data_IF_273423758744
#
_entry.id   IF_273423758744
#
_cell.length_a   1.000
_cell.length_b   1.000
_cell.length_c   1.000
_cell.angle_alpha   90.00
_cell.angle_beta   90.00
_cell.angle_gamma   90.00
#
_symmetry.space_group_name_H-M   'P 1'
#
loop_
_entity.id
_entity.type
_entity.pdbx_description
1 polymer ?
#
# COMPACT_ATOMS: atom_id res chain seq x y z
N UNK A 1 -9.05 -8.81 3.19
CA UNK A 1 -9.68 -7.48 2.33
C UNK A 1 -8.41 -6.67 2.68
N UNK A 2 -8.62 -6.42 1.56
CA UNK A 2 -7.11 -5.09 1.44
C UNK A 2 -8.05 -3.81 1.59
N UNK A 3 -6.83 -2.82 1.84
CA UNK A 3 -7.33 -1.48 2.65
C UNK A 3 -6.07 -0.53 1.67
N UNK A 4 -7.14 0.84 1.77
CA UNK A 4 -6.43 1.95 1.23
C UNK A 4 -5.90 2.49 2.34
N UNK A 5 -4.54 2.89 1.86
CA UNK A 5 -3.86 4.12 2.56
C UNK A 5 -3.97 5.51 2.35
N UNK A 6 -4.41 6.01 3.03
CA UNK A 6 -4.49 7.62 2.71
C UNK A 6 -3.49 8.22 1.71
N UNK A 7 -3.97 8.75 0.65
CA UNK A 7 -2.77 9.65 -0.01
C UNK A 7 -1.24 9.12 -0.88
N UNK A 8 -1.67 7.51 0.04
CA UNK A 8 -0.08 6.83 -1.26
C UNK A 8 -0.67 5.92 -1.78
N UNK A 9 -1.85 5.04 -1.11
CA UNK A 9 -2.08 3.92 -1.96
C UNK A 9 -2.77 2.73 -1.48
N UNK A 10 -2.86 1.16 -1.53
CA UNK A 10 -3.20 0.74 -1.24
C UNK A 10 -2.77 -0.91 -1.00
N UNK A 11 -3.29 -1.58 -0.18
CA UNK A 11 -1.75 -3.23 -0.10
C UNK A 11 -3.27 -4.43 0.58
N UNK A 12 -3.21 -4.90 -0.37
CA UNK A 12 -3.99 -6.22 -0.81
C UNK A 12 -3.18 -7.53 -1.01
N UNK A 13 -3.83 -8.66 -0.83
CA UNK A 13 -3.56 -10.22 -0.71
C UNK A 13 -4.16 -10.40 -2.45
N UNK A 14 -2.98 -10.77 -3.25
CA UNK A 14 -3.53 -11.48 -4.42
C UNK A 14 -3.47 -12.86 -4.60
N UNK A 15 -4.86 -13.52 -4.86
CA UNK A 15 -4.63 -15.30 -5.08
C UNK A 15 -5.10 -15.24 -6.45
N UNK A 16 -3.52 -16.01 -6.88
CA UNK A 16 -3.46 -16.97 -7.99
C UNK A 16 -2.95 -17.92 -8.04
N UNK A 17 -3.32 -18.96 -8.84
CA UNK A 17 -3.56 -19.97 -9.26
C UNK A 17 -1.71 -20.67 -9.97
N UNK A 18 -1.24 -21.19 -9.65
CA UNK A 18 0.22 -21.60 -10.25
C UNK A 18 0.57 -23.17 -10.09
N UNK A 19 0.70 -23.59 -11.66
CA UNK A 19 1.09 -24.98 -11.56
C UNK A 19 2.76 -24.82 -11.17
N UNK A 20 2.74 -26.15 -10.37
CA UNK A 20 4.01 -26.45 -9.35
C UNK A 20 4.43 -27.60 -10.02
N UNK A 21 4.66 -28.59 -11.05
CA UNK A 21 5.01 -29.51 -11.69
C UNK A 21 3.75 -29.81 -12.37
N UNK A 22 2.95 -31.35 -11.78
CA UNK A 22 1.53 -32.15 -11.93
C UNK A 22 0.46 -30.91 -11.10
N UNK A 23 0.76 -30.39 -10.04
CA UNK A 23 0.17 -29.89 -9.29
C UNK A 23 -0.49 -28.32 -9.29
N UNK A 24 -1.82 -28.22 -9.11
CA UNK A 24 -2.24 -26.68 -9.30
C UNK A 24 -1.85 -25.88 -8.04
N UNK A 25 -1.38 -25.43 -7.57
CA UNK A 25 -0.93 -24.58 -6.44
C UNK A 25 -1.46 -23.07 -6.21
N UNK A 26 -2.57 -22.87 -5.44
CA UNK A 26 -3.38 -21.01 -4.59
C UNK A 26 -1.89 -20.65 -3.81
N UNK A 27 -1.54 -19.55 -4.39
CA UNK A 27 -0.75 -18.67 -4.00
C UNK A 27 -1.17 -17.75 -3.20
N UNK A 28 -1.43 -16.97 -2.32
CA UNK A 28 -1.52 -15.64 -1.66
C UNK A 28 -0.07 -14.70 -1.47
N UNK A 29 -0.95 -13.38 -2.17
CA UNK A 29 1.12 -12.75 -2.13
C UNK A 29 0.48 -11.26 -1.89
N UNK A 30 0.52 -10.95 -0.88
CA UNK A 30 0.57 -9.13 0.09
C UNK A 30 1.55 -8.63 -1.24
N UNK A 31 0.46 -7.93 -1.88
CA UNK A 31 1.05 -6.30 -2.95
C UNK A 31 0.70 -5.29 -2.49
N UNK A 32 1.61 -4.74 -2.06
CA UNK A 32 1.22 -2.52 -2.10
C UNK A 32 1.48 -2.57 -3.89
N UNK A 33 0.39 -1.48 -4.22
CA UNK A 33 0.03 -0.79 -4.99
C UNK A 33 -0.12 0.52 -4.79
N UNK A 34 0.90 1.94 -5.34
CA UNK A 34 0.74 3.03 -5.48
C UNK A 34 -0.98 3.66 -6.65
N UNK A 35 -1.31 4.64 -5.36
CA UNK A 35 -2.31 5.00 -5.49
C UNK A 35 -2.15 6.42 -7.17
N UNK A 36 -2.57 6.02 -8.37
CA UNK A 36 -2.32 6.58 -9.64
C UNK A 36 -2.02 7.90 -10.21
N UNK A 37 -3.16 8.62 -8.86
CA UNK A 37 -2.64 10.17 -8.72
C UNK A 37 -1.26 10.57 -8.35
N UNK A 38 -1.15 9.69 -7.01
CA UNK A 38 0.40 9.61 -6.73
C UNK A 38 1.22 9.80 -7.35
N UNK A 39 1.18 8.74 -8.46
CA UNK A 39 2.29 8.28 -9.51
C UNK A 39 2.08 9.43 -10.13
N UNK A 40 1.24 9.78 -10.74
CA UNK A 40 1.19 11.00 -11.94
C UNK A 40 2.00 12.24 -11.52
N UNK A 41 1.10 12.69 -9.96
CA UNK A 41 1.80 13.84 -9.30
C UNK A 41 3.05 14.05 -9.10
N UNK A 42 4.09 12.82 -8.91
CA UNK A 42 5.10 12.79 -8.81
C UNK A 42 6.61 12.18 -10.12
N UNK A 43 5.30 11.95 -11.68
CA UNK A 43 6.09 11.55 -12.37
C UNK A 43 6.61 10.38 -12.05
N UNK A 44 6.03 9.08 -11.88
CA UNK A 44 6.76 7.55 -11.07
C UNK A 44 6.14 7.16 -12.26
N UNK A 45 7.13 6.03 -12.66
CA UNK A 45 6.59 4.41 -13.85
C UNK A 45 5.64 4.14 -12.80
N UNK A 46 3.84 4.14 -13.38
CA UNK A 46 3.28 3.73 -13.34
C UNK A 46 3.61 1.91 -13.33
N UNK A 47 3.35 0.88 -12.97
CA UNK A 47 3.42 -0.73 -13.29
C UNK A 47 2.00 -1.20 -13.83
N UNK A 48 1.19 -0.41 -13.90
CA UNK A 48 -0.17 -0.73 -14.93
C UNK A 48 -0.75 -1.48 -14.12
N UNK A 49 -0.50 -2.40 -12.99
CA UNK A 49 -0.67 -3.54 -12.77
C UNK A 49 -1.60 -3.15 -11.92
N UNK A 50 -3.28 -2.59 -12.48
CA UNK A 50 -4.34 -2.64 -11.84
C UNK A 50 -5.10 -3.75 -10.75
N UNK A 51 -5.93 -3.29 -9.55
CA UNK A 51 -6.83 -4.25 -9.18
C UNK A 51 -7.41 -4.53 -9.65
N UNK A 52 -8.50 -5.27 -10.11
CA UNK A 52 -9.54 -6.11 -10.85
C UNK A 52 -10.61 -4.92 -10.53
N UNK A 53 -10.87 -3.80 -11.13
CA UNK A 53 -12.29 -3.07 -10.82
C UNK A 53 -13.26 -3.29 -9.96
N UNK A 54 -12.82 -4.40 -9.38
CA UNK A 54 -14.24 -5.18 -8.80
C UNK A 54 -14.25 -5.08 -7.16
N UNK A 55 -12.77 -5.24 -6.70
CA UNK A 55 -12.43 -5.27 -5.42
C UNK A 55 -12.52 -4.13 -4.70
N UNK A 56 -13.49 -3.87 -3.88
CA UNK A 56 -13.79 -2.82 -2.73
C UNK A 56 -12.62 -2.67 -2.41
N UNK A 57 -11.77 -2.05 -1.70
CA UNK A 57 -10.67 -1.81 -0.67
C UNK A 57 -11.57 -1.30 0.75
N UNK A 58 -11.16 -1.05 1.84
CA UNK A 58 -11.66 -0.24 3.42
C UNK A 58 -10.64 0.56 2.95
N UNK A 59 -11.07 1.91 3.60
CA UNK A 59 -10.37 3.07 3.95
C UNK A 59 -9.29 1.84 5.41
N UNK A 60 -8.12 2.53 5.66
CA UNK A 60 -7.42 2.31 6.98
C UNK A 60 -8.09 2.81 7.78
N UNK A 61 -8.26 1.97 9.09
CA UNK A 61 -8.93 2.29 10.23
C UNK A 61 -7.75 2.53 11.17
N UNK A 62 -7.47 3.97 11.17
CA UNK A 62 -6.10 4.00 12.24
C UNK A 62 -6.56 4.07 13.47
N UNK A 63 -7.65 3.31 13.87
CA UNK A 63 -8.14 2.80 15.41
C UNK A 63 -7.62 1.61 15.45
N UNK A 64 -7.79 0.58 14.70
CA UNK A 64 -7.20 -0.88 14.09
C UNK A 64 -5.78 -0.57 14.23
N UNK A 65 -5.07 0.29 13.49
CA UNK A 65 -3.50 0.77 13.83
C UNK A 65 -3.13 0.79 15.16
N UNK A 66 -3.93 2.05 15.68
CA UNK A 66 -3.55 2.36 16.79
C UNK A 66 -3.43 1.42 17.81
N UNK A 67 -4.61 0.66 18.14
CA UNK A 67 -4.61 -0.49 19.10
C UNK A 67 -3.33 -1.80 18.65
N UNK A 68 -2.50 -1.92 17.56
CA UNK A 68 -1.94 -2.96 17.56
C UNK A 68 -0.32 -2.54 17.55
N UNK A 69 -0.51 -1.16 17.73
CA UNK A 69 1.04 0.10 17.81
C UNK A 69 1.23 0.17 19.15
N UNK A 70 0.14 0.17 19.88
CA UNK A 70 -0.24 0.54 21.33
C UNK A 70 -0.55 2.02 21.21
N UNK A 71 -0.28 3.10 20.42
CA UNK A 71 -0.38 4.31 20.21
C UNK A 71 -1.69 5.20 20.19
N UNK A 72 -1.92 6.07 20.40
CA UNK A 72 -3.50 6.76 20.43
C UNK A 72 -3.85 6.77 18.97
N UNK A 73 -4.96 7.09 18.63
CA UNK A 73 -5.57 7.22 17.41
C UNK A 73 -5.42 8.35 17.04
N UNK A 74 -5.31 9.54 17.77
CA UNK A 74 -4.27 11.22 17.08
C UNK A 74 -2.90 10.78 16.63
N UNK A 75 -2.21 10.22 17.54
CA UNK A 75 -1.02 9.77 17.17
C UNK A 75 -0.42 9.28 15.86
N UNK A 76 -1.43 8.04 15.52
CA UNK A 76 -1.39 6.97 15.14
C UNK A 76 -1.48 7.74 13.64
N UNK A 77 -2.88 8.65 13.42
CA UNK A 77 -3.23 9.07 12.39
C UNK A 77 -1.94 10.50 11.88
N UNK A 78 -1.78 10.88 12.91
CA UNK A 78 -0.68 11.98 12.66
C UNK A 78 0.74 11.49 12.12
N UNK A 79 1.38 10.31 12.16
CA UNK A 79 2.47 9.29 11.92
C UNK A 79 1.73 9.03 10.45
N UNK A 80 1.05 8.24 10.15
CA UNK A 80 0.81 8.41 8.96
C UNK A 80 1.07 9.42 7.76
N UNK A 81 -0.23 10.38 8.10
CA UNK A 81 -0.29 11.73 7.14
C UNK A 81 1.29 12.26 7.23
N UNK A 82 1.65 11.87 8.40
CA UNK A 82 3.15 13.18 8.46
C UNK A 82 4.34 12.21 7.25
N UNK A 83 4.35 11.17 7.61
CA UNK A 83 5.20 9.95 6.69
C UNK A 83 5.11 10.30 5.21
N UNK A 84 3.18 9.71 5.01
CA UNK A 84 3.52 9.75 3.58
C UNK A 84 3.65 11.58 2.78
N UNK A 85 3.30 12.35 3.57
CA UNK A 85 3.42 13.72 3.13
C UNK A 85 4.62 14.53 2.89
N UNK A 86 5.82 13.62 4.16
CA UNK A 86 7.16 13.50 3.32
C UNK A 86 7.74 13.08 2.61
N UNK A 87 7.37 11.87 2.24
CA UNK A 87 7.22 10.80 0.95
C UNK A 87 6.72 11.65 -0.24
N UNK A 88 5.56 12.30 0.11
CA UNK A 88 5.52 13.14 -0.95
C UNK A 88 6.13 14.42 -1.60
N UNK A 89 6.51 15.29 -0.59
CA UNK A 89 7.69 16.46 -0.67
C UNK A 89 8.81 16.02 -1.13
N UNK A 90 9.22 14.74 -0.79
CA UNK A 90 10.37 14.49 -1.48
C UNK A 90 10.72 14.03 -2.50
N UNK A 91 9.62 13.37 -2.61
CA UNK A 91 9.69 13.02 -4.02
C UNK A 91 9.04 14.84 -5.17
N UNK A 92 8.37 15.45 -4.67
CA UNK A 92 8.23 16.70 -5.90
C UNK A 92 9.85 17.52 -5.29
N UNK A 93 10.32 17.05 -4.60
CA UNK A 93 12.04 17.90 -4.96
C UNK A 93 12.89 16.85 -5.93
N UNK A 94 11.98 15.67 -6.73
CA UNK A 94 13.48 14.86 -7.47
C UNK A 94 14.03 14.03 -6.30
N UNK A 95 13.96 13.92 -4.63
CA UNK A 95 15.10 13.01 -4.44
C UNK A 95 14.49 11.57 -4.57
N UNK A 96 16.15 11.14 -4.64
CA UNK A 96 15.94 9.67 -4.79
C UNK A 96 15.18 8.83 -3.68
N UNK A 97 13.77 8.82 -3.14
CA UNK A 97 13.32 8.33 -1.41
C UNK A 97 12.83 6.96 -2.00
N UNK A 98 13.22 5.84 -0.61
CA UNK A 98 13.24 4.49 -0.73
C UNK A 98 12.19 4.37 0.44
N UNK A 99 10.61 4.01 0.10
CA UNK A 99 9.25 3.57 1.09
C UNK A 99 9.85 1.94 1.49
N UNK A 100 10.31 1.50 2.52
CA UNK A 100 10.66 0.44 2.37
C UNK A 100 9.51 -0.32 3.38
N UNK A 101 8.42 -1.25 2.97
CA UNK A 101 7.85 -1.96 3.52
C UNK A 101 8.63 -3.25 4.62
N UNK A 102 9.10 -3.32 5.92
CA UNK A 102 9.31 -4.25 6.34
C UNK A 102 8.52 -5.74 6.90
N UNK A 103 8.32 -6.77 6.90
CA UNK A 103 7.96 -8.07 6.91
C UNK A 103 7.00 -8.07 6.63
N UNK A 104 6.75 -7.76 5.20
CA UNK A 104 5.85 -8.02 3.96
C UNK A 104 6.36 -9.15 2.93
N UNK A 105 5.26 -10.09 3.20
CA UNK A 105 5.66 -11.50 2.78
C UNK A 105 5.27 -12.69 3.27
#
# INVERSE_FOLDING_TARGET
QGVRIPALGSFDVITKRIQVGKEMVTIQRPVFRLARNFAVVHNLMDDKSYLPGNKELEPLKYTKVAKAVFMSWQKTENCIQGTTSLLSHCLEKGENVALVLKDVG
#
